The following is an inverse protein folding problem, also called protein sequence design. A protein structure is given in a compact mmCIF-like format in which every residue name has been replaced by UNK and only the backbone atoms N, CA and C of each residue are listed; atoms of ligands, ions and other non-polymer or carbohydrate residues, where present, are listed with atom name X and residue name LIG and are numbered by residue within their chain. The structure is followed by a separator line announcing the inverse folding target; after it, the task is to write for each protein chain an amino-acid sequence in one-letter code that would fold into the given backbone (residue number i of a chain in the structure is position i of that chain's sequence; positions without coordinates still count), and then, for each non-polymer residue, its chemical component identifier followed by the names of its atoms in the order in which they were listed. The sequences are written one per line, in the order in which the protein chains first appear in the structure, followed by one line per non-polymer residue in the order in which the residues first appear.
data_IF_354957752940
#
_entry.id   IF_354957752940
#
_cell.length_a   1.000
_cell.length_b   1.000
_cell.length_c   1.000
_cell.angle_alpha   90.00
_cell.angle_beta   90.00
_cell.angle_gamma   90.00
#
_symmetry.space_group_name_H-M   'P 1'
#
loop_
_entity.id
_entity.type
_entity.pdbx_description
1 polymer ?
#
# COMPACT_ATOMS: atom_id res chain seq x y z
N UNK A 1 -38.71 -14.33 9.26
CA UNK A 1 -37.81 -13.35 8.96
C UNK A 1 -36.63 -13.83 9.48
N UNK A 2 -35.74 -14.61 8.02
CA UNK A 2 -34.55 -15.33 8.44
C UNK A 2 -33.61 -13.46 8.33
N UNK A 3 -32.68 -13.53 9.59
CA UNK A 3 -31.97 -12.56 9.10
C UNK A 3 -30.78 -13.54 8.80
N UNK A 4 -30.34 -13.04 7.01
CA UNK A 4 -29.26 -13.55 6.49
C UNK A 4 -28.16 -12.70 7.39
N UNK A 5 -27.33 -12.96 8.27
CA UNK A 5 -26.05 -12.68 8.89
C UNK A 5 -25.40 -13.49 7.96
N UNK A 6 -24.97 -13.31 7.00
CA UNK A 6 -23.57 -13.64 6.31
C UNK A 6 -22.28 -13.40 7.40
N UNK A 7 -21.93 -14.33 7.94
CA UNK A 7 -21.14 -14.51 8.89
C UNK A 7 -20.05 -13.74 7.97
N UNK A 8 -19.58 -12.50 8.53
CA UNK A 8 -17.95 -12.35 8.46
C UNK A 8 -17.32 -12.98 8.94
N UNK A 9 -16.16 -14.17 9.14
CA UNK A 9 -15.94 -14.62 9.81
C UNK A 9 -14.59 -13.72 10.12
N UNK A 10 -14.32 -13.49 11.73
CA UNK A 10 -13.25 -13.02 12.38
C UNK A 10 -11.93 -13.12 11.65
N UNK A 11 -11.04 -12.51 11.37
CA UNK A 11 -9.50 -12.69 10.87
C UNK A 11 -8.71 -11.97 11.92
N UNK A 12 -7.27 -13.14 12.30
CA UNK A 12 -6.65 -12.06 12.85
C UNK A 12 -5.78 -11.59 11.33
N UNK A 13 -5.31 -10.28 11.78
CA UNK A 13 -4.39 -9.35 10.70
C UNK A 13 -3.09 -9.22 11.36
N UNK A 14 -2.28 -9.57 10.76
CA UNK A 14 -1.12 -9.59 11.30
C UNK A 14 -0.16 -8.40 10.25
N UNK A 15 0.24 -7.15 10.17
CA UNK A 15 0.85 -5.96 9.70
C UNK A 15 2.33 -6.33 10.44
N UNK A 16 3.50 -6.23 9.39
CA UNK A 16 4.44 -6.64 9.41
C UNK A 16 5.21 -5.55 8.13
N UNK A 17 6.41 -4.29 9.05
CA UNK A 17 7.30 -3.78 8.02
C UNK A 17 7.56 -2.56 9.08
N UNK A 18 8.96 -2.26 8.11
CA UNK A 18 9.62 -1.01 8.57
C UNK A 18 9.87 -0.14 7.14
N UNK A 19 9.43 1.10 7.73
CA UNK A 19 9.09 2.52 6.65
C UNK A 19 9.90 3.50 7.62
N UNK A 20 10.96 4.12 6.30
CA UNK A 20 12.16 5.16 6.40
C UNK A 20 11.06 6.28 6.29
N UNK A 21 11.13 7.45 7.14
CA UNK A 21 10.40 8.45 7.17
C UNK A 21 11.53 9.59 6.84
N UNK A 22 10.86 10.72 6.07
CA UNK A 22 11.95 11.78 5.88
C UNK A 22 12.25 12.91 6.86
N UNK A 23 13.41 13.33 7.37
CA UNK A 23 13.36 13.91 8.37
C UNK A 23 12.84 15.13 9.12
N UNK A 24 12.17 15.55 8.06
CA UNK A 24 11.47 16.73 8.27
C UNK A 24 9.72 16.38 8.95
N UNK A 25 9.34 14.88 9.12
CA UNK A 25 8.18 14.45 9.55
C UNK A 25 7.68 14.74 10.71
N UNK A 26 6.94 15.50 11.22
CA UNK A 26 6.47 15.88 12.34
C UNK A 26 5.32 14.55 12.85
N UNK A 27 5.37 14.13 14.03
CA UNK A 27 4.46 12.91 14.93
C UNK A 27 2.92 13.20 14.21
N UNK A 28 2.77 14.38 14.44
CA UNK A 28 1.39 14.78 13.58
C UNK A 28 1.26 14.19 12.54
N UNK A 29 1.92 14.67 11.42
CA UNK A 29 2.15 14.07 10.25
C UNK A 29 1.79 12.38 10.39
N UNK A 30 2.93 11.63 11.30
CA UNK A 30 2.38 10.21 11.39
C UNK A 30 1.28 9.40 11.76
N UNK A 31 0.74 10.34 13.03
CA UNK A 31 -0.54 9.71 13.34
C UNK A 31 -1.79 10.09 12.24
N UNK A 32 -1.53 10.79 11.28
CA UNK A 32 -2.57 11.28 10.89
C UNK A 32 -2.69 10.20 9.73
N UNK A 33 -1.52 9.77 9.00
CA UNK A 33 -1.15 8.81 8.08
C UNK A 33 -1.64 7.53 8.43
N UNK A 34 -1.71 7.26 10.05
CA UNK A 34 -1.68 6.13 10.69
C UNK A 34 -3.68 5.64 11.24
N UNK A 35 -4.06 7.21 11.01
CA UNK A 35 -5.73 7.09 11.63
C UNK A 35 -6.57 6.21 10.73
N UNK A 36 -6.43 5.97 9.57
CA UNK A 36 -7.17 4.42 9.13
C UNK A 36 -7.14 3.23 10.47
N UNK A 37 -6.31 3.10 10.21
CA UNK A 37 -5.74 1.80 11.23
C UNK A 37 -6.31 1.82 12.59
N UNK A 38 -5.89 2.76 13.50
CA UNK A 38 -6.31 2.69 14.81
C UNK A 38 -7.51 3.12 14.91
N UNK A 39 -8.11 3.93 14.03
CA UNK A 39 -9.84 3.94 14.17
C UNK A 39 -10.59 2.61 13.63
N UNK A 40 -10.25 2.05 12.36
CA UNK A 40 -10.66 0.72 12.03
C UNK A 40 -10.70 -0.58 13.70
N UNK A 41 -9.65 0.01 14.15
CA UNK A 41 -9.10 -0.69 15.32
C UNK A 41 -10.45 -0.68 16.77
N UNK A 42 -11.10 0.39 16.33
CA UNK A 42 -11.83 1.17 16.90
C UNK A 42 -11.34 2.09 18.43
N UNK A 43 -10.02 2.25 18.05
CA UNK A 43 -9.54 2.89 19.23
C UNK A 43 -9.67 4.27 18.82
N UNK A 44 -9.36 5.82 20.47
CA UNK A 44 -9.77 6.67 20.34
C UNK A 44 -8.39 7.48 20.26
N UNK A 45 -7.29 6.97 19.83
CA UNK A 45 -6.00 7.60 19.81
C UNK A 45 -4.94 6.38 19.11
N UNK A 46 -4.04 7.32 18.63
CA UNK A 46 -3.08 6.29 17.89
C UNK A 46 -2.00 5.27 19.33
N UNK A 47 -1.87 6.18 20.14
CA UNK A 47 -1.39 4.93 21.56
C UNK A 47 -2.01 3.65 21.93
N UNK A 48 -3.60 3.85 21.68
CA UNK A 48 -4.29 2.93 22.23
C UNK A 48 -4.66 1.72 20.65
N UNK A 49 -4.46 2.36 19.75
CA UNK A 49 -4.73 1.60 18.46
C UNK A 49 -3.43 0.98 17.83
N UNK A 50 -2.15 1.55 18.66
CA UNK A 50 -0.42 0.71 18.33
C UNK A 50 -0.21 -0.08 18.88
N UNK A 51 -1.60 -0.71 19.82
CA UNK A 51 -1.12 -1.89 20.95
C UNK A 51 -1.61 -3.02 20.01
N UNK A 52 -0.70 -4.06 20.14
CA UNK A 52 -1.30 -5.42 19.53
C UNK A 52 -1.95 -6.23 20.19
N UNK A 53 -2.74 -7.17 19.51
CA UNK A 53 -3.77 -8.22 20.57
C UNK A 53 -2.43 -9.25 21.10
N UNK A 54 -1.36 -9.08 20.81
CA UNK A 54 -0.63 -9.75 21.22
C UNK A 54 0.76 -9.28 22.24
N UNK A 55 1.01 -9.64 23.59
CA UNK A 55 1.66 -8.79 24.59
C UNK A 55 3.01 -9.12 24.21
N UNK A 56 3.88 -9.59 23.50
CA UNK A 56 4.95 -9.81 22.77
C UNK A 56 5.16 -9.08 21.27
N UNK A 57 4.12 -8.81 20.95
CA UNK A 57 4.28 -7.52 19.86
C UNK A 57 4.30 -6.19 19.89
N UNK A 58 5.70 -5.56 19.10
CA UNK A 58 5.66 -4.36 20.10
C UNK A 58 4.71 -3.75 19.50
N UNK A 59 4.07 -3.98 18.96
CA UNK A 59 2.45 -2.60 17.75
C UNK A 59 3.52 -1.80 17.19
N UNK A 60 2.65 -0.84 17.00
CA UNK A 60 3.03 0.05 16.20
C UNK A 60 4.01 0.98 16.79
N UNK A 61 5.90 1.42 16.42
CA UNK A 61 6.51 2.48 17.06
C UNK A 61 6.97 3.24 15.79
N UNK A 62 7.40 4.68 16.12
CA UNK A 62 8.15 5.28 15.67
C UNK A 62 9.47 5.84 16.24
N UNK A 63 10.48 5.09 16.06
CA UNK A 63 11.90 5.50 16.32
C UNK A 63 12.31 6.68 15.52
N UNK A 64 12.11 7.44 16.94
CA UNK A 64 12.61 9.19 16.23
C UNK A 64 14.36 9.49 16.01
N UNK A 65 15.08 8.31 16.47
CA UNK A 65 16.21 8.63 16.12
C UNK A 65 16.69 8.16 14.69
N UNK A 66 16.24 6.81 14.35
CA UNK A 66 16.53 6.21 12.77
C UNK A 66 15.38 7.14 12.02
N UNK A 67 14.55 7.73 12.17
CA UNK A 67 13.36 7.82 11.94
C UNK A 67 12.68 7.08 11.16
N UNK A 68 12.32 5.86 12.20
CA UNK A 68 11.51 4.47 11.07
C UNK A 68 10.67 4.32 11.78
N UNK A 69 9.41 4.11 11.35
CA UNK A 69 7.76 3.73 11.49
C UNK A 69 8.65 1.85 11.93
N UNK A 70 8.22 1.70 12.70
CA UNK A 70 7.87 -0.05 12.35
C UNK A 70 6.36 -0.63 12.73
N UNK A 71 6.45 -1.45 12.49
CA UNK A 71 4.92 -2.11 12.74
C UNK A 71 5.16 -3.72 12.36
N UNK A 72 4.82 -4.35 13.79
CA UNK A 72 4.49 -5.53 13.97
C UNK A 72 3.47 -5.99 14.75
N UNK A 73 1.92 -5.85 14.39
CA UNK A 73 0.60 -5.36 15.00
C UNK A 73 0.06 -6.35 14.32
N UNK A 74 -0.85 -7.06 15.20
CA UNK A 74 -1.80 -7.91 15.03
C UNK A 74 -3.61 -7.64 15.81
N UNK A 75 -4.53 -7.16 14.73
CA UNK A 75 -5.31 -6.67 15.03
C UNK A 75 -6.56 -7.87 14.44
N UNK A 76 -7.52 -8.12 15.91
CA UNK A 76 -8.83 -8.72 15.08
C UNK A 76 -9.79 -7.85 14.14
N UNK A 77 -10.28 -8.46 12.89
CA UNK A 77 -10.76 -7.71 11.82
C UNK A 77 -11.50 -8.61 10.75
N UNK A 78 -11.83 -7.94 9.61
CA UNK A 78 -12.85 -8.28 8.66
C UNK A 78 -11.96 -7.81 7.12
N UNK A 79 -12.62 -8.34 6.03
CA UNK A 79 -12.41 -7.28 4.36
C UNK A 79 -12.34 -6.15 4.52
N UNK A 80 -12.88 -5.16 5.49
CA UNK A 80 -12.91 -4.11 5.74
C UNK A 80 -11.38 -3.22 5.66
N UNK A 81 -10.74 -4.16 6.36
CA UNK A 81 -9.77 -3.63 6.57
C UNK A 81 -8.39 -3.16 5.61
N UNK A 82 -8.94 -3.86 4.82
CA UNK A 82 -8.07 -3.22 3.08
C UNK A 82 -8.33 -1.82 2.72
N UNK A 83 -9.69 -1.71 3.22
CA UNK A 83 -10.18 -0.01 2.84
C UNK A 83 -8.40 0.58 3.70
N UNK A 84 -8.74 0.28 4.85
CA UNK A 84 -7.97 1.28 5.96
C UNK A 84 -6.30 1.25 5.55
N UNK A 85 -6.02 -0.03 5.18
CA UNK A 85 -4.32 -0.35 4.73
C UNK A 85 -4.46 0.67 3.76
N UNK A 86 -5.21 0.79 2.26
CA UNK A 86 -4.91 1.46 1.70
C UNK A 86 -5.00 2.74 1.70
N UNK A 87 -6.00 3.77 2.82
CA UNK A 87 -5.64 4.71 2.94
C UNK A 87 -4.52 5.04 3.90
N UNK A 88 -3.87 4.53 4.89
CA UNK A 88 -2.95 4.43 5.41
C UNK A 88 -1.85 4.27 4.44
N UNK A 89 -1.32 3.93 3.81
CA UNK A 89 -0.39 3.25 2.26
C UNK A 89 -0.30 4.87 1.11
N UNK A 90 -1.50 5.31 1.37
CA UNK A 90 -1.64 6.58 0.55
C UNK A 90 -0.73 8.06 1.71
N UNK A 91 -1.11 7.70 3.11
CA UNK A 91 -0.43 8.81 3.43
C UNK A 91 0.62 8.50 3.90
N UNK A 92 1.48 7.48 4.37
CA UNK A 92 2.84 7.05 4.35
C UNK A 92 3.38 7.77 3.05
N UNK A 93 2.67 7.23 1.78
CA UNK A 93 3.42 7.64 0.45
C UNK A 93 4.09 9.23 0.82
N UNK A 94 3.47 10.12 1.20
CA UNK A 94 4.11 11.74 1.37
C UNK A 94 4.56 11.92 2.44
N UNK A 95 5.00 11.02 3.51
CA UNK A 95 5.88 10.41 4.14
C UNK A 95 7.27 9.68 4.16
N UNK A 96 7.19 8.44 3.70
CA UNK A 96 8.27 7.89 3.39
C UNK A 96 9.44 8.56 2.73
N UNK A 97 10.62 8.31 2.77
CA UNK A 97 11.92 8.95 2.31
C UNK A 97 12.64 7.77 1.33
N UNK A 98 12.32 6.46 1.10
CA UNK A 98 12.96 5.63 0.15
C UNK A 98 11.46 4.37 -0.24
N UNK A 99 11.40 3.97 -1.09
CA UNK A 99 10.44 2.86 -0.68
C UNK A 99 10.65 1.91 -0.18
N UNK A 100 9.44 1.14 0.66
CA UNK A 100 9.37 -0.01 1.42
C UNK A 100 7.99 -0.54 1.56
N UNK A 101 8.52 -2.07 2.02
CA UNK A 101 7.89 -2.87 1.84
C UNK A 101 6.90 -3.12 3.26
N UNK A 102 5.63 -3.28 3.23
CA UNK A 102 4.53 -3.47 4.15
C UNK A 102 3.92 -5.12 3.93
N UNK A 103 4.05 -5.95 4.98
CA UNK A 103 3.33 -7.42 4.81
C UNK A 103 2.21 -7.63 5.95
N UNK A 104 1.15 -7.94 5.50
CA UNK A 104 0.27 -8.33 5.86
C UNK A 104 -0.50 -9.51 5.46
N UNK A 105 -0.91 -10.54 6.54
CA UNK A 105 -0.73 -11.93 7.07
C UNK A 105 -2.41 -11.90 7.29
N UNK A 106 -3.62 -12.44 6.70
CA UNK A 106 -4.91 -12.71 7.10
C UNK A 106 -4.75 -14.00 7.44
N UNK A 107 -5.06 -14.10 9.28
CA UNK A 107 -5.24 -16.01 9.49
C UNK A 107 -6.48 -15.86 9.73
N UNK A 108 -7.46 -17.07 9.45
CA UNK A 108 -8.55 -17.29 9.84
C UNK A 108 -8.62 -17.79 11.31
N UNK A 109 -9.60 -17.15 11.67
CA UNK A 109 -9.98 -17.44 13.17
C UNK A 109 -10.42 -18.68 13.54
N UNK A 110 -10.67 -19.62 12.38
CA UNK A 110 -11.91 -20.62 12.88
C UNK A 110 -10.75 -22.00 12.86
N UNK A 111 -9.77 -21.72 12.93
CA UNK A 111 -8.63 -22.86 13.16
C UNK A 111 -8.71 -23.38 14.67
N UNK A 112 -9.72 -23.51 15.57
CA UNK A 112 -9.86 -24.28 16.68
C UNK A 112 -9.63 -25.80 16.52
N UNK A 113 -8.35 -25.84 17.26
CA UNK A 113 -7.89 -27.64 16.93
C UNK A 113 -8.89 -27.84 18.00
N UNK A 114 -9.88 -28.37 17.28
CA UNK A 114 -10.67 -29.56 17.66
C UNK A 114 -9.29 -30.93 17.29
N UNK A 115 -8.94 -31.08 17.87
CA UNK A 115 -7.78 -32.51 17.74
C UNK A 115 -8.17 -34.02 17.86
N UNK A 116 -9.16 -34.15 17.41
CA UNK A 116 -10.28 -34.83 17.55
C UNK A 116 -10.76 -35.82 16.68
N UNK A 117 -10.79 -34.98 15.11
CA UNK A 117 -10.81 -36.09 13.87
C UNK A 117 -9.87 -36.70 13.10
N UNK A 118 -9.58 -37.69 13.31
CA UNK A 118 -8.66 -38.97 12.43
C UNK A 118 -9.64 -39.05 11.31
N UNK A 119 -9.96 -38.38 10.45
CA UNK A 119 -9.90 -38.23 8.67
C UNK A 119 -9.27 -37.59 8.21
N UNK A 120 -8.15 -38.57 7.56
CA UNK A 120 -7.33 -38.28 6.51
C UNK A 120 -8.26 -37.77 5.32
N UNK A 121 -8.70 -37.10 5.15
CA UNK A 121 -9.24 -36.16 4.09
C UNK A 121 -8.69 -34.46 3.40
N UNK A 122 -7.54 -35.04 2.30
CA UNK A 122 -7.23 -33.92 1.47
C UNK A 122 -6.95 -32.72 2.43
N UNK A 123 -5.58 -32.38 2.50
CA UNK A 123 -4.54 -31.32 3.03
C UNK A 123 -5.64 -29.76 2.78
N UNK A 124 -6.17 -29.26 3.17
CA UNK A 124 -6.86 -28.52 2.83
C UNK A 124 -5.57 -27.08 3.55
N UNK A 125 -4.15 -27.23 3.10
CA UNK A 125 -3.53 -26.14 3.61
C UNK A 125 -4.25 -24.64 4.34
N UNK A 126 -4.17 -24.69 5.39
CA UNK A 126 -5.01 -23.18 5.78
C UNK A 126 -3.67 -22.24 4.63
N UNK A 127 -4.47 -21.41 3.99
CA UNK A 127 -4.19 -20.36 3.11
C UNK A 127 -3.94 -19.39 4.03
N UNK A 128 -3.25 -19.23 4.78
CA UNK A 128 -2.75 -17.14 4.81
C UNK A 128 -3.03 -16.90 3.72
N UNK A 129 -3.58 -16.19 3.65
CA UNK A 129 -3.57 -14.84 2.73
C UNK A 129 -2.63 -13.93 3.06
N UNK A 130 -1.95 -14.02 1.95
CA UNK A 130 -0.97 -13.27 2.22
C UNK A 130 -0.56 -12.25 1.51
N UNK A 131 -0.93 -10.74 1.89
CA UNK A 131 -0.74 -9.19 0.50
C UNK A 131 0.32 -8.45 1.18
N UNK A 132 1.30 -7.86 -0.18
CA UNK A 132 2.35 -7.01 -0.16
C UNK A 132 1.95 -5.68 -0.13
N UNK A 133 2.44 -4.99 0.77
CA UNK A 133 1.96 -3.32 0.10
C UNK A 133 3.10 -2.70 0.01
N UNK A 134 3.31 -1.69 -0.68
CA UNK A 134 4.44 -0.69 -0.93
C UNK A 134 4.22 0.54 -0.58
N UNK A 135 4.92 1.43 -0.29
CA UNK A 135 5.27 2.63 0.03
C UNK A 135 6.32 3.41 -0.48
N UNK A 136 6.31 4.68 -0.76
CA UNK A 136 7.02 5.53 -1.26
C UNK A 136 7.50 6.09 -1.26
N UNK A 137 7.91 7.74 -1.77
CA UNK A 137 7.88 9.14 -2.30
C UNK A 137 7.39 9.33 -3.53
N UNK A 138 7.43 8.79 -4.16
CA UNK A 138 7.22 8.31 -5.94
C UNK A 138 6.79 7.33 -6.19
N UNK A 139 6.33 7.14 -7.77
CA UNK A 139 5.86 5.07 -8.33
C UNK A 139 7.50 4.93 -8.35
N UNK A 140 8.40 5.28 -9.18
CA UNK A 140 9.92 4.90 -9.45
C UNK A 140 10.26 4.16 -8.06
N UNK A 141 10.36 4.89 -6.70
CA UNK A 141 10.68 4.71 -5.37
C UNK A 141 10.15 2.84 -5.26
N UNK A 142 8.66 3.36 -5.24
CA UNK A 142 7.78 1.98 -5.31
C UNK A 142 8.00 0.84 -6.35
N UNK A 143 8.55 1.05 -7.61
CA UNK A 143 8.66 0.40 -8.52
C UNK A 143 10.17 -0.53 -7.94
N UNK A 144 10.81 0.05 -7.65
CA UNK A 144 12.53 -0.06 -7.10
C UNK A 144 12.59 -1.22 -5.83
N UNK A 145 11.38 -1.09 -5.02
CA UNK A 145 11.71 -1.96 -3.99
C UNK A 145 10.94 -3.30 -4.16
N UNK A 146 9.58 -3.25 -4.76
CA UNK A 146 8.85 -4.29 -5.52
C UNK A 146 10.06 -4.91 -6.09
N UNK A 147 10.99 -4.50 -7.30
CA UNK A 147 11.92 -4.92 -8.41
C UNK A 147 13.02 -5.63 -6.91
N UNK A 148 13.23 -5.22 -6.11
CA UNK A 148 14.23 -5.24 -5.05
C UNK A 148 14.29 -6.78 -4.29
N UNK A 149 12.92 -6.63 -4.08
CA UNK A 149 12.20 -7.61 -3.19
C UNK A 149 12.14 -9.20 -4.68
N UNK A 150 10.95 -9.04 -5.31
CA UNK A 150 11.25 -9.71 -6.65
C UNK A 150 12.83 -10.55 -6.79
N UNK A 151 13.66 -10.07 -6.92
CA UNK A 151 15.54 -10.34 -7.53
C UNK A 151 15.59 -11.17 -6.27
N UNK A 152 15.65 -10.78 -4.69
CA UNK A 152 15.56 -11.28 -3.76
C UNK A 152 15.28 -12.82 -3.68
N UNK A 153 14.26 -12.76 -3.41
CA UNK A 153 13.08 -13.62 -3.52
C UNK A 153 13.03 -14.95 -4.59
N UNK A 154 13.55 -14.39 -5.83
CA UNK A 154 14.05 -15.47 -6.94
C UNK A 154 15.46 -16.22 -6.90
N UNK A 155 16.38 -15.03 -6.18
CA UNK A 155 17.96 -15.49 -6.31
C UNK A 155 17.70 -16.56 -5.08
N UNK A 156 17.28 -16.29 -4.05
CA UNK A 156 17.13 -16.96 -2.77
C UNK A 156 16.55 -18.40 -3.38
N UNK A 157 15.59 -18.75 -3.61
CA UNK A 157 14.76 -19.46 -4.18
C UNK A 157 15.81 -20.65 -5.30
N UNK A 158 16.78 -19.77 -6.48
CA UNK A 158 17.70 -20.29 -7.34
C UNK A 158 18.87 -21.12 -6.37
N UNK A 159 19.82 -20.02 -6.12
CA UNK A 159 20.58 -20.50 -5.24
C UNK A 159 21.00 -21.87 -5.04
N UNK A 160 19.99 -22.99 -4.39
CA UNK A 160 20.37 -23.96 -3.99
C UNK A 160 20.50 -24.89 -5.40
N UNK A 161 19.90 -23.58 -6.68
CA UNK A 161 19.65 -25.12 -7.61
C UNK A 161 21.16 -25.03 -9.09
N UNK A 162 20.90 -23.46 -8.73
CA UNK A 162 22.24 -22.53 -10.14
C UNK A 162 23.60 -22.18 -9.58
N UNK A 163 24.26 -22.31 -10.21
CA UNK A 163 25.07 -21.21 -9.90
C UNK A 163 25.55 -19.81 -10.25
N UNK A 164 26.06 -18.92 -9.34
CA UNK A 164 26.16 -17.42 -9.51
C UNK A 164 26.45 -17.09 -10.52
N UNK A 165 26.57 -17.44 -11.79
CA UNK A 165 27.36 -16.71 -13.02
C UNK A 165 25.53 -16.76 -13.45
N UNK A 166 24.67 -18.13 -13.62
CA UNK A 166 23.22 -18.34 -14.33
C UNK A 166 22.63 -17.34 -13.43
N UNK A 167 22.47 -17.14 -12.25
CA UNK A 167 22.13 -15.74 -11.94
C UNK A 167 21.23 -14.70 -12.20
N UNK A 168 22.92 -13.60 -12.89
CA UNK A 168 22.95 -12.87 -13.66
C UNK A 168 21.93 -12.65 -14.57
N UNK A 169 21.62 -13.32 -15.77
CA UNK A 169 20.90 -13.59 -16.96
C UNK A 169 18.80 -13.12 -16.13
N UNK A 170 18.80 -13.99 -15.23
CA UNK A 170 17.54 -13.41 -14.35
C UNK A 170 17.71 -12.35 -13.89
N UNK A 171 18.43 -11.88 -12.88
CA UNK A 171 18.25 -10.27 -12.51
C UNK A 171 18.27 -9.33 -13.55
N UNK A 172 18.98 -9.74 -14.95
CA UNK A 172 18.67 -8.74 -16.16
C UNK A 172 17.50 -9.01 -16.83
N UNK A 173 16.46 -10.37 -16.72
CA UNK A 173 15.29 -10.10 -17.00
C UNK A 173 14.17 -10.07 -16.35
N UNK A 174 14.47 -9.92 -14.90
CA UNK A 174 13.64 -9.08 -14.32
C UNK A 174 14.23 -7.36 -14.48
N UNK A 175 14.80 -7.08 -14.66
CA UNK A 175 14.94 -5.55 -14.84
C UNK A 175 14.89 -4.83 -15.84
N UNK A 176 14.69 -6.28 -17.12
CA UNK A 176 13.81 -5.59 -18.17
C UNK A 176 12.78 -5.60 -18.20
N UNK A 177 11.71 -6.03 -17.65
CA UNK A 177 10.68 -6.43 -16.94
C UNK A 177 9.83 -5.39 -16.33
N UNK A 178 11.03 -4.42 -15.50
CA UNK A 178 10.33 -3.25 -14.82
C UNK A 178 10.61 -2.03 -15.42
N UNK A 179 11.81 -2.04 -15.98
CA UNK A 179 12.07 -0.99 -17.46
C UNK A 179 10.93 -0.67 -18.05
N UNK A 180 10.78 -1.71 -18.82
CA UNK A 180 9.36 -1.64 -19.69
C UNK A 180 8.29 -1.30 -18.83
N UNK A 181 7.77 -2.12 -17.48
CA UNK A 181 6.38 -1.68 -16.80
C UNK A 181 6.20 -0.22 -16.26
N UNK A 182 7.75 0.40 -15.96
CA UNK A 182 7.47 2.15 -15.93
C UNK A 182 8.16 2.83 -16.32
N UNK A 183 8.39 2.43 -18.07
CA UNK A 183 8.20 2.89 -19.74
C UNK A 183 6.43 3.07 -19.89
N UNK A 184 5.84 2.34 -19.08
CA UNK A 184 4.59 2.28 -19.69
C UNK A 184 3.61 3.15 -18.99
N UNK A 185 4.34 3.11 -17.87
CA UNK A 185 3.28 4.14 -16.92
C UNK A 185 4.06 5.44 -16.86
N UNK A 186 4.96 5.67 -17.04
CA UNK A 186 5.22 7.32 -17.65
C UNK A 186 4.57 7.82 -18.75
N UNK A 187 4.34 7.18 -20.03
CA UNK A 187 3.57 6.87 -20.97
C UNK A 187 2.12 7.85 -21.60
N UNK A 188 1.90 6.53 -19.93
CA UNK A 188 0.22 6.54 -19.56
C UNK A 188 -0.06 7.47 -19.02
N UNK A 189 0.95 7.99 -18.10
CA UNK A 189 0.70 9.32 -17.23
C UNK A 189 0.98 10.90 -17.77
N UNK A 190 1.69 10.81 -19.27
CA UNK A 190 1.95 11.51 -20.07
C UNK A 190 0.44 11.76 -21.54
N UNK A 191 0.05 11.06 -21.60
CA UNK A 191 -1.01 10.57 -22.18
C UNK A 191 -2.31 11.10 -21.55
N UNK A 192 -2.36 11.18 -20.19
CA UNK A 192 -3.69 11.82 -19.69
C UNK A 192 -3.62 13.27 -19.24
N UNK A 193 -2.79 14.02 -19.86
CA UNK A 193 -2.69 15.36 -19.43
C UNK A 193 -2.85 15.75 -20.20
N UNK A 194 -4.31 16.55 -20.08
CA UNK A 194 -4.73 17.80 -21.34
C UNK A 194 -3.66 18.78 -21.80
N UNK A 195 -3.75 18.94 -23.14
CA UNK A 195 -2.51 19.76 -23.69
C UNK A 195 -2.79 21.36 -22.86
N UNK A 196 -1.48 21.81 -22.41
CA UNK A 196 -1.14 22.80 -21.59
C UNK A 196 -1.73 23.73 -22.92
N UNK A 197 -2.85 24.72 -22.90
CA UNK A 197 -3.08 25.88 -23.81
C UNK A 197 -1.70 26.54 -23.66
N UNK A 198 -1.01 26.65 -24.21
CA UNK A 198 0.03 28.09 -24.70
C UNK A 198 -0.68 29.02 -25.15
N UNK A 199 -1.80 29.71 -24.51
CA UNK A 199 -1.98 31.20 -24.81
C UNK A 199 -1.40 32.13 -25.41
N UNK A 200 -1.19 31.89 -26.58
CA UNK A 200 -0.52 32.98 -27.63
C UNK A 200 -0.45 34.27 -26.90
N UNK A 201 0.08 35.06 -26.44
CA UNK A 201 0.16 36.81 -26.25
C UNK A 201 -0.05 37.05 -27.45
N UNK A 202 -1.10 37.61 -28.02
CA UNK A 202 -0.85 38.32 -29.37
C UNK A 202 -2.12 39.51 -29.10
N UNK A 203 -1.07 41.08 -29.68
CA UNK A 203 -1.64 41.82 -29.14
C UNK A 203 -2.72 42.71 -30.03
N UNK A 204 -2.94 43.80 -29.59
CA UNK A 204 -3.14 44.83 -30.52
C UNK A 204 -4.97 44.91 -30.95
N UNK A 205 -4.99 45.88 -30.45
CA UNK A 205 -6.03 47.53 -31.60
C UNK A 205 -7.34 47.08 -32.19
N UNK A 206 -8.29 48.04 -31.86
CA UNK A 206 -8.94 48.85 -32.88
C UNK A 206 -10.35 48.78 -32.64
N UNK A 207 -11.39 49.14 -31.61
CA UNK A 207 -12.08 50.39 -32.54
C UNK A 207 -13.61 50.07 -33.06
N UNK A 208 -14.58 50.34 -32.44
CA UNK A 208 -16.25 50.85 -32.83
C UNK A 208 -16.99 49.45 -32.54
N UNK A 209 -17.93 50.43 -31.88
CA UNK A 209 -19.50 50.94 -31.52
C UNK A 209 -20.27 49.98 -32.45
N UNK A 210 -21.64 49.67 -31.61
CA UNK A 210 -22.52 49.08 -32.22
C UNK A 210 -23.59 48.37 -31.60
N UNK A 211 -24.45 49.07 -30.83
CA UNK A 211 -25.45 48.84 -29.84
C UNK A 211 -26.66 47.64 -30.06
N UNK A 212 -27.20 46.96 -30.13
CA UNK A 212 -28.71 46.58 -30.00
C UNK A 212 -28.73 45.77 -28.82
N UNK A 213 -30.11 46.29 -28.21
CA UNK A 213 -31.45 45.65 -27.20
C UNK A 213 -31.55 44.39 -27.73
N UNK A 214 -32.33 43.90 -26.40
CA UNK A 214 -32.57 42.67 -26.71
C UNK A 214 -34.43 42.18 -27.56
N UNK A 215 -34.39 40.81 -27.83
CA UNK A 215 -35.15 40.85 -28.11
C UNK A 215 -36.14 39.09 -27.02
N UNK A 216 -36.93 39.00 -26.08
CA UNK A 216 -37.74 38.25 -25.70
C UNK A 216 -38.54 37.26 -26.62
N UNK A 217 -38.69 36.00 -26.41
CA UNK A 217 -39.81 35.05 -26.81
C UNK A 217 -39.67 33.82 -27.09
N UNK A 218 -40.16 33.11 -26.33
CA UNK A 218 -41.16 32.63 -25.57
C UNK A 218 -40.69 31.14 -25.11
#
# INVERSE_FOLDING_TARGET
MANNNSGNTPFEIHVHGEVPLRADVTFEQIQEALKPLWKYAGAKSLAAGAESAYDEEPGIRFDAKEHMLQMCWTVPGDEDFRQALDEMCMGLNDLAQVGAPIEVTFYDADFDDDEDDEDESEEEEARDDFVMYFVGPTPAAIMQVQRDLLVQDTIGLLERHFDGSELGEVVEAIDRLFERRFESLVTSMQLGRPPRNSGGSGGSSGGHSGGRKPRHLH
#
